data_IF_198226404729
#
_entry.id   IF_198226404729
#
_cell.length_a   1.000
_cell.length_b   1.000
_cell.length_c   1.000
_cell.angle_alpha   90.00
_cell.angle_beta   90.00
_cell.angle_gamma   90.00
#
_symmetry.space_group_name_H-M   'P 1'
#
loop_
_entity.id
_entity.type
_entity.pdbx_description
1 polymer ?
#
# COMPACT_ATOMS: atom_id res chain seq x y z
N UNK A 1 -118.59 0.47 7.78
CA UNK A 1 -118.19 -1.29 7.76
C UNK A 1 -116.97 -1.48 7.36
N UNK A 2 -116.28 -2.47 7.82
CA UNK A 2 -115.13 -3.07 7.40
C UNK A 2 -114.02 -2.58 7.74
N UNK A 3 -113.36 -3.27 8.96
CA UNK A 3 -112.11 -3.24 9.76
C UNK A 3 -111.01 -3.90 8.42
N UNK A 4 -109.78 -3.37 8.98
CA UNK A 4 -108.41 -4.18 8.00
C UNK A 4 -107.98 -3.57 9.12
N UNK A 5 -107.22 -4.45 9.96
CA UNK A 5 -106.07 -4.75 10.79
C UNK A 5 -104.84 -4.64 9.88
N UNK A 6 -103.73 -4.08 9.90
CA UNK A 6 -102.39 -4.02 9.16
C UNK A 6 -101.55 -3.76 10.37
N UNK A 7 -101.04 -5.29 10.05
CA UNK A 7 -99.21 -5.86 10.92
C UNK A 7 -98.14 -5.48 10.30
N UNK A 8 -97.28 -4.64 11.51
CA UNK A 8 -96.36 -3.75 11.39
C UNK A 8 -95.26 -5.08 11.91
N UNK A 9 -94.34 -5.03 10.52
CA UNK A 9 -93.36 -6.41 10.67
C UNK A 9 -92.35 -5.35 10.54
N UNK A 10 -91.52 -5.21 12.12
CA UNK A 10 -90.24 -4.84 12.08
C UNK A 10 -88.95 -5.19 11.59
N UNK A 11 -88.39 -4.26 10.71
CA UNK A 11 -86.63 -5.17 9.92
C UNK A 11 -86.16 -4.71 11.42
N UNK A 12 -85.67 -5.56 12.14
CA UNK A 12 -84.12 -5.38 13.09
C UNK A 12 -82.99 -4.84 11.88
N UNK A 13 -82.52 -3.71 12.19
CA UNK A 13 -81.28 -3.63 11.62
C UNK A 13 -80.16 -4.56 12.67
N UNK A 14 -79.48 -5.62 11.99
CA UNK A 14 -78.34 -5.51 13.13
C UNK A 14 -77.17 -4.40 12.43
N UNK A 15 -76.65 -3.63 13.30
CA UNK A 15 -75.26 -2.83 12.82
C UNK A 15 -74.39 -4.31 13.41
N UNK A 16 -73.89 -4.42 12.14
CA UNK A 16 -72.27 -5.34 12.28
C UNK A 16 -71.23 -4.02 12.62
N UNK A 17 -71.13 -3.99 14.22
CA UNK A 17 -69.96 -2.92 13.85
C UNK A 17 -68.17 -3.27 13.42
N UNK A 18 -68.26 -3.44 12.17
CA UNK A 18 -66.86 -3.79 11.69
C UNK A 18 -65.66 -3.02 12.38
N UNK A 19 -65.21 -3.54 13.47
CA UNK A 19 -63.96 -2.91 13.68
C UNK A 19 -62.46 -2.59 12.90
N UNK A 20 -62.47 -2.01 12.10
CA UNK A 20 -61.79 -0.67 11.19
C UNK A 20 -60.26 -0.84 13.02
N UNK A 21 -59.49 -1.76 12.21
CA UNK A 21 -58.28 -1.26 12.69
C UNK A 21 -57.65 -0.91 11.53
N UNK A 22 -57.83 0.40 11.95
CA UNK A 22 -56.32 1.28 11.37
C UNK A 22 -55.34 0.92 11.82
N UNK A 23 -54.53 0.40 11.66
CA UNK A 23 -53.13 -0.25 11.85
C UNK A 23 -52.08 1.38 11.24
N UNK A 24 -52.10 2.19 12.29
CA UNK A 24 -50.92 3.26 11.68
C UNK A 24 -49.40 2.81 11.79
N UNK A 25 -48.97 2.74 10.62
CA UNK A 25 -47.75 2.42 10.47
C UNK A 25 -47.20 3.81 9.90
N UNK A 26 -45.55 4.19 10.57
CA UNK A 26 -44.99 5.29 10.07
C UNK A 26 -43.49 4.27 9.49
N UNK A 27 -42.98 4.90 8.26
CA UNK A 27 -41.85 4.31 7.95
C UNK A 27 -40.94 5.15 8.29
N UNK A 28 -39.62 4.61 8.76
CA UNK A 28 -38.17 5.12 9.43
C UNK A 28 -37.83 4.93 8.07
N UNK A 29 -37.43 5.96 7.36
CA UNK A 29 -35.82 5.46 6.54
C UNK A 29 -34.46 6.47 6.97
N UNK A 30 -33.64 5.34 7.08
CA UNK A 30 -32.45 5.37 7.38
C UNK A 30 -31.25 5.82 6.19
N UNK A 31 -31.02 7.15 5.42
CA UNK A 31 -30.16 7.19 4.51
C UNK A 31 -28.54 7.64 4.96
N UNK A 32 -27.34 6.77 4.69
CA UNK A 32 -26.45 7.54 4.59
C UNK A 32 -25.40 7.05 3.76
N UNK A 33 -24.01 7.52 2.96
CA UNK A 33 -23.22 6.95 2.08
C UNK A 33 -21.61 7.29 2.64
N UNK A 34 -21.20 5.91 3.40
CA UNK A 34 -20.02 5.50 3.89
C UNK A 34 -18.75 5.91 2.31
N UNK A 35 -18.31 6.85 2.79
CA UNK A 35 -17.55 7.07 1.16
C UNK A 35 -16.01 6.95 2.05
N UNK A 36 -15.19 5.69 1.23
CA UNK A 36 -13.93 5.31 2.17
C UNK A 36 -12.90 6.63 1.91
N UNK A 37 -12.05 6.84 2.72
CA UNK A 37 -10.77 7.60 2.42
C UNK A 37 -9.48 7.46 1.26
N UNK A 38 -9.84 8.57 0.15
CA UNK A 38 -8.86 8.48 -0.57
C UNK A 38 -7.36 8.86 -0.36
N UNK A 39 -6.56 8.22 -0.31
CA UNK A 39 -4.94 8.12 0.09
C UNK A 39 -4.35 8.60 -1.37
N UNK A 40 -3.80 9.50 -1.58
CA UNK A 40 -2.52 10.03 -2.69
C UNK A 40 -1.20 9.56 -2.24
N UNK A 41 -0.44 8.61 -2.62
CA UNK A 41 0.49 8.25 -3.16
C UNK A 41 1.68 9.23 -3.66
N UNK A 42 3.10 9.88 -3.32
CA UNK A 42 3.57 10.51 -4.19
C UNK A 42 4.90 10.43 -3.66
N UNK A 43 5.91 10.71 -4.53
CA UNK A 43 7.59 10.51 -4.05
C UNK A 43 8.19 11.95 -5.51
N UNK A 44 9.02 12.64 -4.80
CA UNK A 44 9.55 13.64 -4.92
C UNK A 44 10.39 13.60 -6.13
N UNK A 45 10.50 14.42 -7.20
CA UNK A 45 10.74 14.28 -8.53
C UNK A 45 10.87 12.82 -9.31
N UNK A 46 9.25 12.32 -9.17
CA UNK A 46 8.57 11.18 -9.59
C UNK A 46 9.39 9.79 -9.48
N UNK A 47 9.56 9.60 -8.31
CA UNK A 47 10.68 8.81 -7.41
C UNK A 47 11.72 8.40 -8.53
N UNK A 48 12.30 9.34 -9.38
CA UNK A 48 13.43 8.70 -9.97
C UNK A 48 14.73 9.02 -9.16
N UNK A 49 15.37 8.35 -9.54
CA UNK A 49 16.93 8.13 -8.46
C UNK A 49 17.87 8.03 -9.59
N UNK A 50 18.43 9.00 -9.37
CA UNK A 50 19.51 9.07 -10.37
C UNK A 50 21.05 9.66 -9.98
N UNK A 51 21.80 8.29 -10.40
CA UNK A 51 23.13 7.78 -10.31
C UNK A 51 24.36 9.29 -10.89
N UNK A 52 23.50 9.23 -12.14
CA UNK A 52 23.91 10.28 -13.29
C UNK A 52 25.40 9.19 -13.77
N UNK A 53 26.25 9.57 -14.25
CA UNK A 53 27.57 9.13 -15.38
C UNK A 53 28.53 8.04 -13.98
N UNK A 54 28.49 6.70 -14.61
CA UNK A 54 29.45 5.90 -13.86
C UNK A 54 30.71 5.36 -14.84
N UNK A 55 31.79 6.23 -14.85
CA UNK A 55 32.85 5.58 -15.31
C UNK A 55 33.39 4.23 -15.04
N UNK A 56 33.03 2.96 -16.41
CA UNK A 56 33.19 1.70 -16.28
C UNK A 56 35.24 1.56 -15.65
N UNK A 57 35.66 2.48 -15.58
CA UNK A 57 37.16 2.69 -15.26
C UNK A 57 37.23 2.30 -13.45
N UNK A 58 36.74 2.76 -12.45
CA UNK A 58 36.24 2.72 -11.54
C UNK A 58 35.39 1.83 -10.95
N UNK A 59 34.78 0.46 -11.82
CA UNK A 59 34.37 -0.86 -11.84
C UNK A 59 34.97 -1.67 -11.45
N UNK A 60 35.04 -1.88 -10.09
CA UNK A 60 35.99 -3.41 -9.75
C UNK A 60 35.47 -5.09 -10.64
N UNK A 61 37.13 -5.18 -11.11
CA UNK A 61 36.75 -6.51 -12.05
C UNK A 61 35.78 -7.67 -11.66
N UNK A 62 36.27 -7.85 -10.60
CA UNK A 62 36.06 -8.98 -9.88
C UNK A 62 35.00 -9.19 -8.32
N UNK A 63 35.02 -7.93 -8.11
CA UNK A 63 34.30 -8.16 -6.78
C UNK A 63 32.64 -6.75 -7.32
N UNK A 64 31.43 -6.97 -6.45
CA UNK A 64 30.05 -6.48 -6.86
C UNK A 64 30.34 -4.62 -6.12
N UNK A 65 30.46 -4.21 -6.67
CA UNK A 65 30.53 -2.63 -7.02
C UNK A 65 29.06 -1.44 -6.31
N UNK A 66 28.84 -1.41 -4.72
CA UNK A 66 28.40 -0.62 -4.57
C UNK A 66 28.08 0.95 -4.60
N UNK A 67 27.26 1.47 -4.62
CA UNK A 67 27.33 3.33 -4.89
C UNK A 67 26.81 3.77 -3.76
N UNK A 68 26.83 5.06 -3.94
CA UNK A 68 26.59 5.90 -2.52
C UNK A 68 25.01 5.75 -2.52
N UNK A 69 24.21 6.03 -1.32
CA UNK A 69 23.03 5.93 -0.65
C UNK A 69 22.51 7.49 -2.12
N UNK A 70 21.11 7.22 -2.00
CA UNK A 70 20.10 8.14 -2.65
C UNK A 70 18.94 8.07 -2.76
N UNK A 71 18.39 8.85 -1.74
CA UNK A 71 16.93 9.61 -0.91
C UNK A 71 16.02 10.13 -2.07
N UNK A 72 14.93 10.12 -1.83
CA UNK A 72 13.30 10.28 -2.51
C UNK A 72 12.59 10.80 -1.03
N UNK A 73 11.82 11.57 -0.84
CA UNK A 73 10.98 11.76 -0.30
C UNK A 73 9.55 11.41 -0.40
N UNK A 74 9.13 10.49 0.24
CA UNK A 74 7.45 9.67 0.62
C UNK A 74 6.88 10.74 1.08
N UNK A 75 5.60 10.88 0.39
CA UNK A 75 4.70 11.61 0.93
C UNK A 75 3.43 10.43 0.22
N UNK A 76 2.19 10.32 1.60
CA UNK A 76 1.17 9.64 1.53
C UNK A 76 -0.09 10.65 2.28
N UNK A 77 -0.90 10.94 1.62
CA UNK A 77 -2.29 12.20 1.74
C UNK A 77 -3.68 11.19 1.77
N UNK A 78 -4.20 11.47 3.29
CA UNK A 78 -5.60 10.83 2.88
C UNK A 78 -6.60 12.02 3.47
N UNK A 79 -6.57 13.08 2.87
CA UNK A 79 -7.22 13.98 3.38
C UNK A 79 -7.68 13.88 4.28
N UNK A 80 -9.18 14.96 5.03
CA UNK A 80 -9.07 15.00 6.15
C UNK A 80 -9.50 13.60 7.55
N UNK A 81 -9.83 12.37 6.31
CA UNK A 81 -9.98 11.78 6.82
C UNK A 81 -9.23 10.45 7.34
N UNK A 82 -8.67 9.88 8.47
CA UNK A 82 -7.66 9.35 8.60
C UNK A 82 -7.91 8.09 8.05
N UNK A 83 -6.83 7.19 7.80
CA UNK A 83 -7.05 5.97 6.90
C UNK A 83 -5.90 4.77 7.64
N UNK A 84 -6.14 3.51 7.61
CA UNK A 84 -5.42 2.85 7.42
C UNK A 84 -4.87 1.77 6.49
N UNK A 85 -3.66 2.11 6.54
CA UNK A 85 -3.39 1.58 4.88
C UNK A 85 -1.32 1.20 4.97
N UNK A 86 -1.46 -0.10 4.03
CA UNK A 86 -0.14 -0.06 4.09
C UNK A 86 0.46 0.26 2.40
N UNK A 87 1.61 -0.31 2.45
CA UNK A 87 2.64 -0.02 0.98
C UNK A 87 3.17 -1.83 1.08
N UNK A 88 3.26 -2.00 -0.50
CA UNK A 88 3.51 -3.38 -1.26
C UNK A 88 4.54 -2.82 -1.91
N UNK A 89 5.54 -3.17 -2.31
CA UNK A 89 6.49 -2.84 -2.95
C UNK A 89 6.86 -3.96 -3.96
N UNK A 90 6.83 -3.90 -5.21
CA UNK A 90 7.07 -4.97 -6.66
C UNK A 90 8.30 -4.62 -7.39
N UNK A 91 8.84 -5.47 -7.40
CA UNK A 91 9.88 -5.31 -8.90
C UNK A 91 9.42 -5.67 -10.33
N UNK A 92 9.52 -4.79 -10.78
CA UNK A 92 9.07 -4.85 -12.27
C UNK A 92 10.25 -5.87 -13.27
N UNK A 93 11.37 -5.60 -12.75
CA UNK A 93 12.83 -5.31 -13.08
C UNK A 93 13.66 -7.64 -12.42
N UNK A 94 12.56 -8.31 -12.07
CA UNK A 94 13.05 -9.52 -10.98
C UNK A 94 13.65 -10.61 -11.87
N UNK A 95 13.78 -10.69 -13.04
CA UNK A 95 14.36 -11.81 -14.18
C UNK A 95 15.91 -11.28 -14.49
N UNK A 96 16.44 -9.55 -13.66
CA UNK A 96 17.69 -9.21 -14.09
C UNK A 96 18.36 -9.27 -12.77
N UNK A 97 17.75 -9.82 -11.48
CA UNK A 97 18.70 -10.00 -10.43
C UNK A 97 19.71 -10.82 -10.32
N UNK A 98 20.94 -10.38 -10.02
CA UNK A 98 21.76 -10.80 -9.47
C UNK A 98 22.22 -11.44 -8.28
N UNK A 99 21.86 -12.99 -7.92
CA UNK A 99 21.80 -13.76 -6.53
C UNK A 99 23.23 -13.15 -5.72
N UNK A 100 22.98 -12.62 -4.27
CA UNK A 100 24.29 -12.38 -3.37
C UNK A 100 24.56 -10.66 -3.74
N UNK A 101 23.77 -10.53 -4.53
CA UNK A 101 25.01 -8.87 -4.94
C UNK A 101 24.84 -7.89 -3.82
N UNK A 102 23.65 -7.98 -2.97
CA UNK A 102 23.24 -7.39 -1.40
C UNK A 102 24.19 -7.79 -0.29
N UNK A 103 24.69 -8.22 -0.55
CA UNK A 103 25.69 -8.79 0.57
C UNK A 103 26.95 -8.19 0.92
N UNK A 104 27.51 -7.25 -0.09
CA UNK A 104 28.36 -6.04 0.12
C UNK A 104 27.72 -4.82 0.79
N UNK A 105 26.28 -4.60 1.34
CA UNK A 105 25.67 -3.68 1.84
C UNK A 105 25.73 -3.98 3.28
N UNK A 106 25.77 -5.13 3.45
CA UNK A 106 25.99 -5.47 5.36
C UNK A 106 24.97 -6.84 5.38
N UNK A 107 25.38 -7.21 7.09
CA UNK A 107 24.10 -8.33 6.97
C UNK A 107 23.10 -7.43 7.51
N UNK A 108 21.63 -8.67 7.64
CA UNK A 108 20.33 -8.26 6.83
C UNK A 108 19.44 -8.36 6.16
N UNK A 109 20.68 -7.94 4.41
CA UNK A 109 19.98 -8.09 3.03
C UNK A 109 20.42 -9.59 2.93
N UNK A 110 19.03 -9.69 2.11
CA UNK A 110 18.61 -11.23 1.59
C UNK A 110 18.42 -11.29 0.05
N UNK A 111 18.27 -11.83 -0.51
CA UNK A 111 17.39 -12.13 -2.13
C UNK A 111 16.16 -11.62 -1.60
N UNK A 112 15.14 -11.70 -0.91
CA UNK A 112 13.68 -10.91 -0.66
C UNK A 112 14.16 -9.38 -0.38
N UNK A 113 15.30 -9.00 -0.48
CA UNK A 113 15.01 -7.27 -0.29
C UNK A 113 16.28 -6.61 -1.87
N UNK A 114 16.81 -7.99 -2.41
CA UNK A 114 16.93 -7.61 -4.05
C UNK A 114 15.94 -6.92 -4.63
N UNK A 115 16.42 -5.75 -5.58
CA UNK A 115 15.23 -5.89 -6.49
C UNK A 115 16.30 -5.57 -7.74
N UNK A 116 16.03 -5.96 -9.09
CA UNK A 116 16.96 -5.72 -10.61
C UNK A 116 16.74 -4.59 -10.54
N UNK A 117 18.53 -4.59 -11.18
CA UNK A 117 18.82 -3.25 -12.00
C UNK A 117 18.54 -3.52 -13.24
N UNK A 118 18.22 -4.37 -13.80
CA UNK A 118 17.62 -4.13 -15.63
C UNK A 118 18.81 -5.24 -15.99
N UNK A 119 18.99 -5.19 -17.15
CA UNK A 119 20.28 -6.15 -18.14
C UNK A 119 20.33 -5.47 -19.31
N UNK A 120 21.73 -5.36 -19.61
CA UNK A 120 22.02 -4.46 -20.82
C UNK A 120 23.33 -5.22 -21.06
N UNK A 121 23.19 -5.61 -23.30
CA UNK A 121 23.76 -6.44 -23.49
C UNK A 121 23.73 -7.91 -23.28
N UNK A 122 22.43 -7.97 -23.11
CA UNK A 122 22.22 -9.50 -22.44
C UNK A 122 23.02 -9.40 -21.15
N UNK A 123 23.29 -8.86 -20.13
CA UNK A 123 23.98 -9.02 -18.85
C UNK A 123 23.04 -8.49 -18.05
N UNK A 124 23.22 -9.01 -16.62
CA UNK A 124 22.74 -8.17 -15.62
C UNK A 124 23.15 -7.10 -15.30
N UNK A 125 22.72 -6.21 -15.01
CA UNK A 125 23.66 -4.80 -14.76
C UNK A 125 23.76 -5.29 -13.13
N UNK A 126 22.53 -5.39 -12.45
CA UNK A 126 23.00 -5.31 -10.81
C UNK A 126 21.95 -5.49 -9.93
N UNK A 127 21.75 -4.69 -8.76
CA UNK A 127 20.22 -4.83 -8.29
C UNK A 127 20.45 -4.43 -6.97
N UNK A 128 19.54 -3.63 -6.41
CA UNK A 128 19.30 -2.48 -5.82
C UNK A 128 18.72 -3.21 -4.35
N UNK A 129 18.77 -1.91 -3.22
CA UNK A 129 17.97 -2.57 -1.66
C UNK A 129 16.99 -0.97 -1.76
N UNK A 130 15.53 -0.87 -1.18
CA UNK A 130 15.02 0.32 -0.50
C UNK A 130 15.03 0.09 0.86
N UNK A 131 15.20 1.31 1.34
CA UNK A 131 14.45 1.21 2.94
C UNK A 131 13.93 2.57 3.55
N UNK A 132 12.78 2.22 3.81
CA UNK A 132 11.92 3.25 4.56
C UNK A 132 12.59 3.62 5.99
N UNK A 133 12.70 4.95 6.03
CA UNK A 133 13.02 5.74 6.91
C UNK A 133 12.11 7.10 7.26
N UNK A 134 12.57 7.87 8.77
CA UNK A 134 11.81 9.05 8.97
C UNK A 134 10.58 9.32 8.84
N UNK A 135 9.81 8.06 9.14
CA UNK A 135 8.70 8.22 9.20
C UNK A 135 7.51 8.92 10.00
N UNK A 136 7.16 9.75 9.94
CA UNK A 136 5.89 10.48 10.35
C UNK A 136 4.87 10.54 10.07
N UNK A 137 4.01 10.87 10.92
CA UNK A 137 3.12 11.85 10.73
C UNK A 137 2.79 13.10 11.77
N UNK A 138 2.51 13.53 10.49
CA UNK A 138 2.50 15.27 11.43
C UNK A 138 3.74 15.40 12.21
N UNK A 139 3.83 15.65 13.15
CA UNK A 139 5.04 15.64 14.24
C UNK A 139 5.25 14.15 14.72
N UNK A 140 4.58 13.31 14.76
CA UNK A 140 4.41 12.46 15.47
C UNK A 140 5.63 10.82 14.61
N UNK A 141 6.36 10.67 15.46
CA UNK A 141 7.23 9.73 14.64
C UNK A 141 6.53 8.37 14.87
N UNK A 142 6.96 7.58 13.43
CA UNK A 142 6.51 6.21 13.54
C UNK A 142 7.49 5.12 12.82
N UNK A 143 7.78 4.29 13.68
CA UNK A 143 8.35 2.82 13.67
C UNK A 143 7.23 2.03 12.19
N UNK A 144 8.01 1.74 11.62
CA UNK A 144 7.72 0.85 10.61
C UNK A 144 7.61 -0.72 10.94
N UNK A 145 6.24 -1.22 10.32
CA UNK A 145 6.09 -2.73 10.95
C UNK A 145 5.93 -3.38 9.68
N UNK A 146 5.83 -4.82 9.80
CA UNK A 146 5.52 -5.05 7.94
C UNK A 146 4.51 -6.77 8.40
N UNK A 147 4.03 -7.12 7.45
CA UNK A 147 3.59 -8.56 7.38
C UNK A 147 3.89 -9.44 6.01
N UNK A 148 3.87 -10.54 6.26
CA UNK A 148 4.21 -11.50 5.14
C UNK A 148 2.70 -11.72 4.77
N UNK A 149 1.92 -11.67 3.60
CA UNK A 149 1.08 -12.30 3.06
C UNK A 149 -0.36 -11.63 4.50
N UNK A 150 -1.32 -12.52 4.66
CA UNK A 150 -2.17 -12.10 5.78
C UNK A 150 -1.57 -12.71 7.26
N UNK A 151 -0.73 -12.71 7.33
CA UNK A 151 0.69 -13.12 8.66
C UNK A 151 -0.02 -11.67 10.03
N UNK A 152 0.63 -12.29 11.04
CA UNK A 152 0.76 -10.88 11.65
C UNK A 152 1.60 -10.08 11.67
N UNK A 153 1.61 -8.89 12.07
CA UNK A 153 2.53 -7.86 12.05
C UNK A 153 3.29 -7.81 12.80
N UNK A 154 4.57 -7.51 12.78
CA UNK A 154 6.18 -7.49 13.14
C UNK A 154 6.55 -6.06 13.03
N UNK A 155 7.87 -5.99 14.31
CA UNK A 155 8.51 -4.76 13.61
C UNK A 155 9.27 -5.01 12.83
N UNK A 156 9.54 -4.25 11.75
CA UNK A 156 10.02 -3.99 10.64
C UNK A 156 11.79 -2.75 10.94
N UNK A 157 12.62 -3.31 10.57
CA UNK A 157 14.16 -1.96 10.20
C UNK A 157 13.86 -1.18 9.18
N UNK A 158 13.25 -1.53 8.56
CA UNK A 158 12.82 -0.85 7.54
C UNK A 158 13.48 -0.91 6.17
N UNK A 159 14.01 -2.02 6.04
CA UNK A 159 14.60 -2.84 5.07
C UNK A 159 13.06 -3.07 4.36
N UNK A 160 13.37 -2.94 3.26
CA UNK A 160 12.12 -3.24 2.21
C UNK A 160 12.26 -4.62 0.98
N UNK A 161 11.54 -5.58 1.94
CA UNK A 161 11.68 -6.41 0.98
C UNK A 161 10.15 -6.85 -0.16
N UNK A 162 10.10 -7.57 -1.28
CA UNK A 162 9.12 -7.27 -2.31
C UNK A 162 7.98 -8.33 -1.71
N UNK A 163 6.52 -7.52 -2.66
CA UNK A 163 5.28 -8.57 -2.31
C UNK A 163 5.39 -10.04 -2.45
N UNK A 164 5.22 -11.10 -1.25
CA UNK A 164 3.71 -10.29 -0.64
C UNK A 164 4.16 -9.93 1.07
N UNK A 165 5.40 -9.31 0.74
CA UNK A 165 5.87 -8.76 2.13
C UNK A 165 4.77 -7.22 2.36
N UNK A 166 3.90 -6.78 3.16
CA UNK A 166 3.59 -5.34 2.95
C UNK A 166 3.62 -4.73 4.43
N UNK A 167 4.00 -3.29 4.14
CA UNK A 167 4.58 -2.50 5.49
C UNK A 167 3.26 -1.40 6.12
N UNK A 168 3.52 -1.22 6.85
CA UNK A 168 2.98 -0.04 7.38
C UNK A 168 3.49 0.60 8.90
N UNK A 169 2.70 1.39 9.38
CA UNK A 169 3.41 2.00 10.88
C UNK A 169 2.72 1.44 11.78
N UNK A 170 3.16 1.63 13.26
CA UNK A 170 2.95 2.16 14.63
C UNK A 170 3.15 3.54 15.01
N UNK A 171 2.39 3.71 15.95
CA UNK A 171 2.43 4.91 16.24
C UNK A 171 2.09 4.32 18.40
N UNK A 172 3.73 4.24 19.02
CA UNK A 172 4.22 3.96 20.31
C UNK A 172 4.24 2.40 20.15
N UNK A 173 3.70 1.80 21.12
CA UNK A 173 4.46 0.56 21.43
C UNK A 173 3.93 -0.61 20.76
N UNK A 174 2.69 -0.86 20.40
CA UNK A 174 1.90 -1.80 20.07
C UNK A 174 1.93 -2.05 18.18
N UNK A 175 2.52 -3.25 18.13
CA UNK A 175 2.75 -3.91 16.70
C UNK A 175 1.27 -4.04 16.14
N UNK A 176 0.36 -2.62 16.09
CA UNK A 176 -0.82 -2.33 14.89
C UNK A 176 -0.89 -1.38 14.22
N UNK A 177 -1.38 -1.35 12.91
CA UNK A 177 -1.07 -0.46 11.64
C UNK A 177 -2.04 0.90 12.89
N UNK A 178 -0.81 1.97 12.59
CA UNK A 178 -2.14 3.30 12.25
C UNK A 178 -2.82 3.80 11.91
N UNK A 179 -4.19 4.43 12.02
CA UNK A 179 -4.67 5.48 11.60
C UNK A 179 -4.11 6.85 11.14
N UNK A 180 -4.04 7.19 10.22
CA UNK A 180 -3.53 8.59 9.96
C UNK A 180 -3.81 8.79 8.49
N UNK A 181 -3.89 10.51 8.49
CA UNK A 181 -4.43 11.21 7.66
C UNK A 181 -3.36 11.78 6.63
N UNK A 182 -1.83 11.37 7.32
CA UNK A 182 -0.82 12.09 6.59
C UNK A 182 0.34 11.04 7.26
N UNK A 183 1.22 10.64 5.96
CA UNK A 183 2.75 9.92 6.04
C UNK A 183 3.60 10.90 5.15
N UNK A 184 4.73 10.97 5.89
CA UNK A 184 5.76 11.58 5.25
C UNK A 184 7.15 10.83 6.02
N UNK A 185 7.99 10.72 4.77
CA UNK A 185 9.29 9.31 5.02
C UNK A 185 9.87 9.86 3.76
N UNK A 186 11.31 8.80 4.47
CA UNK A 186 12.59 8.98 2.99
C UNK A 186 12.42 7.54 2.65
N UNK A 187 12.26 7.22 1.23
CA UNK A 187 12.82 6.20 0.37
C UNK A 187 14.35 6.31 0.45
N UNK A 188 14.86 5.28 0.92
CA UNK A 188 16.22 5.23 0.30
C UNK A 188 17.01 4.16 -0.38
N UNK A 189 17.46 4.40 -1.18
CA UNK A 189 17.91 3.51 -2.43
C UNK A 189 19.39 3.30 -2.44
N UNK A 190 20.10 1.64 -2.60
CA UNK A 190 21.38 1.48 -2.69
C UNK A 190 20.98 0.92 -4.01
N UNK A 191 22.03 1.19 -5.10
CA UNK A 191 22.37 0.04 -5.95
C UNK A 191 23.77 -0.36 -5.85
N UNK A 192 23.63 -1.64 -6.38
CA UNK A 192 25.05 -2.55 -6.47
C UNK A 192 25.24 -2.94 -7.79
N UNK A 193 26.34 -2.56 -8.70
CA UNK A 193 26.37 -2.64 -10.02
C UNK A 193 27.33 -4.16 -9.67
N UNK A 194 27.07 -4.62 -11.16
CA UNK A 194 27.60 -6.56 -11.08
C UNK A 194 29.27 -6.35 -10.94
N UNK A 195 29.93 -7.09 -11.35
CA UNK A 195 31.55 -7.34 -11.54
C UNK A 195 31.68 -6.79 -12.63
N UNK A 196 32.52 -6.16 -13.15
CA UNK A 196 33.20 -5.81 -14.23
C UNK A 196 33.33 -6.56 -15.09
N UNK A 197 34.04 -7.87 -15.26
CA UNK A 197 34.06 -9.06 -15.77
C UNK A 197 32.89 -9.61 -16.35
N UNK A 198 31.75 -9.33 -15.39
CA UNK A 198 30.35 -9.59 -16.17
C UNK A 198 29.11 -8.89 -16.46
N UNK A 199 30.05 -7.87 -17.05
CA UNK A 199 29.28 -7.03 -18.04
C UNK A 199 30.14 -6.80 -19.22
N UNK A 200 28.91 -6.20 -20.59
CA UNK A 200 29.85 -5.89 -21.64
C UNK A 200 29.69 -4.35 -21.36
N UNK A 201 31.13 -4.10 -20.34
CA UNK A 201 31.82 -2.72 -20.78
C UNK A 201 32.43 -1.79 -22.53
N UNK A 202 31.98 -2.23 -23.29
CA UNK A 202 32.45 -1.95 -24.45
C UNK A 202 31.19 -1.40 -25.18
N UNK A 203 30.12 -0.89 -24.22
CA UNK A 203 29.16 0.46 -25.21
C UNK A 203 28.41 0.90 -23.36
N UNK A 204 28.00 1.94 -23.47
CA UNK A 204 27.08 2.27 -22.18
C UNK A 204 26.22 1.20 -21.96
N UNK A 205 25.96 1.10 -20.68
CA UNK A 205 25.11 0.28 -19.74
C UNK A 205 24.01 1.53 -18.92
N UNK A 206 23.00 1.61 -19.19
CA UNK A 206 21.91 1.73 -18.65
C UNK A 206 21.49 1.18 -17.34
N UNK A 207 21.17 1.86 -16.73
CA UNK A 207 21.12 1.49 -15.32
C UNK A 207 19.11 1.13 -15.46
N UNK A 208 18.33 0.14 -15.32
CA UNK A 208 17.10 0.15 -15.44
C UNK A 208 16.23 -0.16 -14.32
N UNK A 209 16.69 -0.22 -13.41
CA UNK A 209 16.05 -0.92 -11.99
C UNK A 209 14.21 0.28 -12.11
N UNK A 210 13.34 -0.93 -11.49
CA UNK A 210 11.69 -0.58 -11.53
C UNK A 210 11.51 -1.16 -10.39
N UNK A 211 10.30 -0.40 -9.93
CA UNK A 211 9.97 -1.25 -8.34
C UNK A 211 8.48 -0.02 -8.69
N UNK A 212 7.84 -0.98 -8.41
CA UNK A 212 5.67 -0.31 -7.76
C UNK A 212 5.59 -0.03 -6.49
N UNK A 213 5.73 0.91 -6.20
CA UNK A 213 4.45 1.32 -4.40
C UNK A 213 3.16 0.60 -4.67
N UNK A 214 2.71 0.05 -4.26
CA UNK A 214 1.30 0.00 -4.22
C UNK A 214 0.74 0.25 -3.02
N UNK A 215 -0.43 1.15 -2.37
CA UNK A 215 -0.93 1.68 -1.69
C UNK A 215 -2.04 0.36 -1.14
N UNK A 216 -2.67 0.06 -0.19
CA UNK A 216 -3.65 -1.25 -0.14
C UNK A 216 -4.01 -0.73 1.34
N UNK A 217 -4.93 -0.20 1.44
CA UNK A 217 -6.00 -0.10 2.77
C UNK A 217 -6.25 -1.39 3.22
N UNK A 218 -6.27 -1.65 5.25
CA UNK A 218 -5.70 -2.29 5.51
C UNK A 218 -7.60 -2.58 6.51
#
# INVERSE_FOLDING_TARGET
MKKIVGLTLGIAWLAAALNVHASTSAELIVRGTIKPAACNLSMTGGGIINYGDIPSGQLLPTAFNPLAERTAPLTVTCGTTPATFGLKFVDLQAASKVPGILNVLGAGYTEVHNYGLGTANGRRTGGFAVTLRDLRSSSTALSPIMRIGSGAWQNSDGKVAQSPTQYSWRSGTTIIPASIAQLTGTIAVRAVINRGQDLDLSRDITLDGRATLELSYI
#
